data_IF_835350233960
#
_entry.id   IF_835350233960
#
_cell.length_a   1.000
_cell.length_b   1.000
_cell.length_c   1.000
_cell.angle_alpha   90.00
_cell.angle_beta   90.00
_cell.angle_gamma   90.00
#
_symmetry.space_group_name_H-M   'P 1'
#
loop_
_entity.id
_entity.type
_entity.pdbx_description
1 polymer ?
#
# COMPACT_ATOMS: atom_id res chain seq x y z
N UNK A 1 -1.71 12.90 4.95
CA UNK A 1 -0.27 13.44 4.77
C UNK A 1 0.30 13.58 6.20
N UNK A 2 1.21 13.16 6.81
CA UNK A 2 1.10 13.76 8.18
C UNK A 2 2.31 14.58 7.75
N UNK A 3 2.62 15.87 8.97
CA UNK A 3 2.81 17.14 9.02
C UNK A 3 4.47 16.67 8.32
N UNK A 4 5.34 15.88 9.02
CA UNK A 4 6.69 15.56 8.45
C UNK A 4 6.84 14.98 6.84
N UNK A 5 5.74 14.53 6.23
CA UNK A 5 5.42 13.75 5.14
C UNK A 5 5.42 15.28 4.08
N UNK A 6 4.50 16.04 4.25
CA UNK A 6 3.85 17.44 3.72
C UNK A 6 5.55 18.32 3.59
N UNK A 7 6.18 18.54 4.79
CA UNK A 7 7.16 19.40 5.08
C UNK A 7 8.51 18.78 3.69
N UNK A 8 8.62 17.33 3.81
CA UNK A 8 9.52 16.86 3.17
C UNK A 8 8.82 16.77 1.60
N UNK A 9 7.95 16.79 1.14
CA UNK A 9 7.86 16.96 -0.32
C UNK A 9 7.67 18.63 -0.46
N UNK A 10 7.25 19.49 0.43
CA UNK A 10 7.57 21.02 0.03
C UNK A 10 8.95 21.25 0.53
N UNK A 11 9.45 20.65 0.59
CA UNK A 11 11.11 21.16 1.21
C UNK A 11 11.65 20.24 -0.47
N UNK A 12 11.42 19.96 -1.19
CA UNK A 12 12.26 19.02 -2.67
C UNK A 12 11.53 19.74 -3.20
N UNK A 13 10.37 20.66 -3.99
CA UNK A 13 9.48 20.62 -4.72
C UNK A 13 9.33 21.92 -4.36
N UNK A 14 9.70 23.65 -5.16
CA UNK A 14 9.51 24.71 -4.60
C UNK A 14 7.48 24.93 -5.46
N UNK A 15 7.43 23.97 -6.70
CA UNK A 15 6.23 24.06 -7.87
C UNK A 15 5.30 22.97 -7.14
N UNK A 16 5.63 22.33 -6.03
CA UNK A 16 4.80 21.56 -5.02
C UNK A 16 3.73 22.37 -4.18
N UNK A 17 3.57 23.29 -4.12
CA UNK A 17 3.41 23.96 -2.74
C UNK A 17 1.99 23.26 -1.94
N UNK A 18 2.17 23.12 -0.58
CA UNK A 18 1.47 22.43 0.28
C UNK A 18 2.06 20.65 0.04
N UNK A 19 2.59 20.71 -0.22
CA UNK A 19 3.14 19.19 0.23
C UNK A 19 2.26 17.81 -1.06
N UNK A 20 1.70 18.60 -2.45
CA UNK A 20 1.48 17.46 -3.34
C UNK A 20 2.01 16.33 -3.59
N UNK A 21 1.47 15.52 -2.67
CA UNK A 21 1.78 13.79 -2.92
C UNK A 21 1.61 13.09 -5.04
N UNK A 22 0.39 14.19 -5.32
CA UNK A 22 0.06 13.39 -6.44
C UNK A 22 0.82 14.26 -7.86
N UNK A 23 1.27 15.55 -7.91
CA UNK A 23 1.92 16.25 -8.21
C UNK A 23 3.17 15.91 -8.65
N UNK A 24 3.85 15.14 -7.97
CA UNK A 24 4.81 14.58 -7.76
C UNK A 24 4.98 13.09 -8.22
N UNK A 25 3.89 12.26 -7.72
CA UNK A 25 3.90 11.23 -8.75
C UNK A 25 3.63 10.82 -9.76
N UNK A 26 2.67 12.14 -10.61
CA UNK A 26 2.79 12.93 -12.22
C UNK A 26 3.94 12.70 -12.75
N UNK A 27 5.56 13.42 -12.15
CA UNK A 27 6.42 13.86 -12.88
C UNK A 27 7.04 12.53 -13.78
N UNK A 28 7.38 12.42 -14.78
CA UNK A 28 7.86 11.68 -15.65
C UNK A 28 9.04 11.35 -15.40
N UNK A 29 9.52 10.03 -14.91
CA UNK A 29 10.96 9.81 -14.24
C UNK A 29 10.95 9.48 -12.33
N UNK A 30 9.56 9.90 -11.74
CA UNK A 30 9.66 9.93 -10.23
C UNK A 30 10.50 8.97 -10.06
N UNK A 31 10.08 7.79 -10.40
CA UNK A 31 10.57 6.37 -9.60
C UNK A 31 12.15 6.37 -9.99
N UNK A 32 12.35 7.04 -10.52
CA UNK A 32 14.12 6.79 -11.13
C UNK A 32 15.12 7.97 -10.31
N UNK A 33 14.06 9.38 -10.29
CA UNK A 33 14.74 10.16 -9.41
C UNK A 33 14.69 9.80 -7.83
N UNK A 34 15.98 9.59 -7.19
CA UNK A 34 16.30 8.97 -5.75
C UNK A 34 15.79 10.08 -4.88
N UNK A 35 15.66 11.30 -4.85
CA UNK A 35 15.10 12.26 -3.88
C UNK A 35 13.28 12.42 -4.01
N UNK A 36 13.04 11.99 -5.03
CA UNK A 36 11.14 12.25 -5.49
C UNK A 36 11.18 11.02 -4.24
N UNK A 37 11.02 10.03 -5.85
CA UNK A 37 11.04 8.33 -4.54
C UNK A 37 11.38 8.02 -3.40
N UNK A 38 12.28 9.03 -2.85
CA UNK A 38 12.32 8.95 -1.11
C UNK A 38 11.15 9.57 -0.22
N UNK A 39 10.93 10.84 -0.81
CA UNK A 39 9.66 11.32 -0.26
C UNK A 39 8.77 10.58 -0.57
N UNK A 40 8.57 10.22 -1.69
CA UNK A 40 7.40 9.44 -1.83
C UNK A 40 6.98 8.19 -1.47
N UNK A 41 8.10 7.90 -0.64
CA UNK A 41 8.22 6.17 -0.66
C UNK A 41 6.90 5.41 0.62
N UNK A 42 7.39 6.95 1.57
CA UNK A 42 6.89 6.43 3.07
C UNK A 42 5.14 6.79 3.11
N UNK A 43 5.08 7.58 2.65
CA UNK A 43 3.30 8.63 2.50
C UNK A 43 2.68 7.11 1.32
N UNK A 44 3.36 6.85 0.54
CA UNK A 44 2.11 5.57 -0.28
C UNK A 44 2.46 4.47 -0.04
N UNK A 45 3.60 4.09 0.62
CA UNK A 45 3.46 2.78 1.53
C UNK A 45 2.22 2.87 2.87
N UNK A 46 2.28 4.07 3.51
CA UNK A 46 1.20 3.98 4.41
C UNK A 46 -0.19 3.88 3.79
N UNK A 47 -0.41 4.95 2.74
CA UNK A 47 -1.93 4.78 2.03
C UNK A 47 -2.28 3.24 1.60
N UNK A 48 -0.83 2.52 1.25
CA UNK A 48 -1.14 1.01 0.15
C UNK A 48 -1.64 -0.14 1.94
N UNK A 49 -0.91 0.39 2.77
CA UNK A 49 -1.08 -0.60 3.74
C UNK A 49 -2.68 -0.65 4.18
N UNK A 50 -3.01 1.01 4.08
CA UNK A 50 -4.16 1.23 4.94
C UNK A 50 -5.20 0.80 4.08
N UNK A 51 -5.12 0.98 2.23
CA UNK A 51 -5.98 0.41 1.37
C UNK A 51 -6.38 -1.32 1.40
N UNK A 52 -5.24 -1.73 1.53
CA UNK A 52 -4.85 -3.25 1.34
C UNK A 52 -5.55 -3.99 2.83
N UNK A 53 -5.34 -3.01 4.11
CA UNK A 53 -5.79 -3.32 5.64
C UNK A 53 -7.37 -3.39 6.14
N UNK A 54 -7.44 -1.73 5.44
CA UNK A 54 -9.16 -1.25 6.26
C UNK A 54 -9.85 -0.77 5.12
N UNK A 55 -9.20 -0.24 3.29
CA UNK A 55 -10.25 -0.38 2.88
C UNK A 55 -11.25 -1.26 2.52
N UNK A 56 -12.39 -0.90 2.32
CA UNK A 56 -13.80 -2.26 1.63
C UNK A 56 -14.40 -1.84 0.45
N UNK A 57 -14.81 -2.29 -0.20
CA UNK A 57 -15.95 -2.46 -0.92
C UNK A 57 -16.93 -2.29 -0.80
N UNK A 58 -18.37 -1.79 -1.39
CA UNK A 58 -20.10 -1.91 -0.43
C UNK A 58 -20.14 -3.40 -0.33
N UNK A 59 -20.02 -4.80 -0.87
CA UNK A 59 -19.91 -5.88 -0.46
C UNK A 59 -19.15 -6.47 1.13
N UNK A 60 -18.37 -5.49 1.92
CA UNK A 60 -17.72 -5.60 2.73
C UNK A 60 -16.45 -6.85 2.72
N UNK A 61 -15.55 -6.92 1.28
CA UNK A 61 -14.52 -7.37 1.16
C UNK A 61 -13.58 -6.24 0.57
N UNK A 62 -12.53 -7.08 0.73
CA UNK A 62 -10.94 -6.82 0.47
C UNK A 62 -11.31 -5.17 -1.04
N UNK A 63 -10.69 -4.04 -0.93
CA UNK A 63 -11.16 -3.21 -2.05
C UNK A 63 -10.16 -3.64 -3.49
N UNK A 64 -9.15 -4.06 -3.20
CA UNK A 64 -8.16 -4.78 -3.95
C UNK A 64 -8.78 -5.99 -4.63
N UNK A 65 -8.97 -6.55 -5.87
CA UNK A 65 -9.60 -7.58 -6.36
C UNK A 65 -8.19 -8.62 -5.83
N UNK A 66 -6.94 -8.48 -6.17
CA UNK A 66 -5.70 -8.96 -5.94
C UNK A 66 -5.77 -9.73 -4.34
N UNK A 67 -5.93 -8.94 -3.58
CA UNK A 67 -6.44 -8.56 -2.43
C UNK A 67 -7.30 -10.02 -1.79
N UNK A 68 -8.34 -9.70 -2.01
CA UNK A 68 -9.51 -10.42 -2.30
C UNK A 68 -9.55 -12.05 -2.58
N UNK A 69 -8.42 -11.96 -3.87
CA UNK A 69 -7.96 -13.14 -4.35
C UNK A 69 -7.23 -14.17 -2.88
N UNK A 70 -6.10 -13.58 -2.57
CA UNK A 70 -5.24 -14.40 -1.87
C UNK A 70 -6.02 -14.21 -0.13
N UNK A 71 -6.87 -13.42 0.23
CA UNK A 71 -7.26 -13.29 1.67
C UNK A 71 -8.58 -14.47 1.49
N UNK A 72 -9.43 -14.55 0.60
CA UNK A 72 -10.66 -15.61 -0.02
C UNK A 72 -9.84 -16.83 0.26
N UNK A 73 -8.17 -17.16 -0.22
CA UNK A 73 -7.53 -18.48 0.46
C UNK A 73 -6.81 -18.71 1.29
N UNK A 74 -7.10 -17.46 2.01
CA UNK A 74 -6.81 -17.73 3.83
C UNK A 74 -5.16 -17.10 3.65
N UNK A 75 -4.76 -16.30 2.73
CA UNK A 75 -3.60 -15.95 3.48
C UNK A 75 -3.23 -14.58 4.01
N UNK A 76 -2.24 -14.62 4.48
CA UNK A 76 -2.10 -12.83 5.09
C UNK A 76 -1.24 -11.71 4.59
N UNK A 77 -1.61 -10.70 4.45
CA UNK A 77 -1.09 -9.13 3.53
C UNK A 77 0.83 -9.54 4.64
N UNK A 78 1.53 -9.94 4.06
CA UNK A 78 2.65 -10.09 4.64
C UNK A 78 3.31 -8.51 4.83
N UNK A 79 4.04 -8.04 3.50
CA UNK A 79 4.85 -7.41 3.03
C UNK A 79 4.65 -6.22 2.43
N UNK A 80 4.83 -4.92 1.67
CA UNK A 80 5.24 -4.37 0.70
C UNK A 80 6.37 -3.82 0.39
N UNK A 81 6.44 -4.15 -0.94
CA UNK A 81 7.81 -4.09 -1.86
C UNK A 81 7.52 -2.98 -2.19
N UNK A 82 8.16 -1.25 -2.27
CA UNK A 82 8.25 -0.65 -2.44
C UNK A 82 9.17 -0.85 -3.99
N UNK A 83 8.84 0.20 -5.05
CA UNK A 83 9.40 0.12 -6.55
C UNK A 83 10.02 -2.12 -6.70
N UNK A 84 9.10 -2.69 -6.58
CA UNK A 84 8.97 -3.82 -7.29
C UNK A 84 8.43 -4.34 -8.08
N UNK A 85 7.81 -3.05 -9.05
CA UNK A 85 7.57 -3.60 -10.43
C UNK A 85 7.82 -2.22 -11.16
N UNK A 86 8.29 -1.88 -11.67
CA UNK A 86 9.20 -0.35 -12.22
C UNK A 86 8.25 -0.49 -13.82
N UNK A 87 8.02 -1.42 -14.17
CA UNK A 87 7.67 -1.17 -15.39
C UNK A 87 6.71 -0.64 -15.88
N UNK A 88 6.20 0.41 -16.93
CA UNK A 88 5.02 1.38 -17.10
C UNK A 88 4.10 0.91 -16.62
N UNK A 89 3.87 -0.69 -16.48
CA UNK A 89 2.43 -1.00 -16.02
C UNK A 89 2.13 -1.05 -14.22
N UNK A 90 3.31 -1.64 -13.82
CA UNK A 90 3.44 -1.44 -12.62
C UNK A 90 3.33 -0.17 -12.02
N UNK A 91 4.07 0.87 -12.27
CA UNK A 91 4.02 2.42 -11.97
C UNK A 91 2.32 2.77 -12.12
N UNK A 92 2.09 1.99 -13.75
CA UNK A 92 0.73 3.19 -13.52
C UNK A 92 -0.32 2.71 -12.68
N UNK A 93 -0.61 1.06 -12.31
CA UNK A 93 -1.13 0.28 -11.40
C UNK A 93 -1.08 0.73 -10.10
N UNK A 94 -0.06 0.57 -9.48
CA UNK A 94 0.21 0.63 -7.86
C UNK A 94 1.38 1.50 -7.54
N UNK A 95 1.67 2.73 -8.17
CA UNK A 95 3.04 3.47 -8.23
C UNK A 95 4.63 2.48 -8.27
N UNK A 96 4.47 1.22 -8.39
CA UNK A 96 5.15 0.32 -8.29
C UNK A 96 5.52 -0.37 -7.50
N UNK A 97 4.19 -0.62 -6.41
CA UNK A 97 4.39 -0.86 -5.05
C UNK A 97 3.52 -2.79 -5.28
N UNK A 98 4.49 -3.41 -4.97
CA UNK A 98 3.75 -4.82 -5.09
C UNK A 98 3.82 -5.30 -3.62
N UNK A 99 2.93 -6.31 -3.27
CA UNK A 99 2.21 -7.27 -1.89
C UNK A 99 2.71 -8.78 -2.22
N UNK A 100 3.80 -8.95 -1.02
CA UNK A 100 3.96 -10.25 -0.93
C UNK A 100 2.59 -10.64 0.02
N UNK A 101 2.11 -11.87 -0.32
CA UNK A 101 1.16 -12.42 0.78
C UNK A 101 1.61 -14.05 1.08
N UNK A 102 1.37 -14.04 2.49
CA UNK A 102 1.76 -15.37 2.82
C UNK A 102 0.97 -16.91 3.22
N UNK A 103 1.29 -17.85 2.67
CA UNK A 103 0.40 -18.78 2.93
C UNK A 103 1.14 -19.82 4.08
N UNK A 104 0.63 -19.65 5.47
CA UNK A 104 0.67 -20.78 6.41
C UNK A 104 -0.01 -21.79 6.58
N UNK A 105 0.54 -22.92 6.37
CA UNK A 105 -0.24 -24.09 5.89
C UNK A 105 -1.41 -24.28 7.69
N UNK A 106 -0.39 -24.23 8.72
CA UNK A 106 -1.49 -24.20 10.01
C UNK A 106 -2.34 -22.77 10.36
N UNK A 107 -2.75 -21.77 9.54
CA UNK A 107 -3.55 -20.70 9.83
C UNK A 107 -4.03 -20.40 8.02
N UNK A 108 -4.12 -21.50 7.33
CA UNK A 108 -5.45 -20.67 6.60
C UNK A 108 -6.69 -21.24 6.46
N UNK A 109 -7.15 -22.25 6.87
CA UNK A 109 -8.29 -22.48 7.33
C UNK A 109 -8.91 -21.01 8.37
N UNK A 110 -8.21 -20.74 9.15
CA UNK A 110 -8.41 -19.76 10.42
C UNK A 110 -8.82 -18.49 9.70
N UNK A 111 -7.86 -17.99 8.30
CA UNK A 111 -7.48 -16.73 7.86
C UNK A 111 -8.77 -16.37 7.08
N UNK A 112 -9.06 -17.89 6.45
CA UNK A 112 -10.06 -17.99 5.30
C UNK A 112 -11.35 -17.55 6.00
N UNK A 113 -12.12 -18.29 6.98
CA UNK A 113 -13.05 -17.64 7.95
C UNK A 113 -13.49 -16.37 8.53
N UNK A 114 -12.09 -16.25 8.65
CA UNK A 114 -12.17 -14.98 9.26
C UNK A 114 -12.12 -13.55 8.20
N UNK A 115 -11.97 -13.99 7.31
CA UNK A 115 -11.96 -12.81 5.94
C UNK A 115 -13.69 -13.48 5.18
N UNK A 116 -14.03 -14.84 5.24
CA UNK A 116 -15.02 -14.88 4.24
C UNK A 116 -16.51 -14.08 5.20
N UNK A 117 -15.88 -14.89 6.51
CA UNK A 117 -17.29 -14.58 7.81
C UNK A 117 -17.42 -12.68 8.19
N UNK A 118 -16.54 -12.35 8.78
CA UNK A 118 -16.23 -11.20 9.21
C UNK A 118 -15.78 -9.73 8.49
N UNK A 119 -15.31 -10.44 7.21
CA UNK A 119 -14.38 -9.63 5.96
C UNK A 119 -13.02 -8.77 7.06
N UNK A 120 -12.46 -9.84 8.13
CA UNK A 120 -11.41 -9.19 8.47
C UNK A 120 -9.98 -9.88 7.94
N UNK A 121 -9.02 -8.83 7.52
CA UNK A 121 -8.14 -8.69 7.20
C UNK A 121 -7.04 -9.35 8.04
N UNK A 122 -6.28 -10.46 7.69
CA UNK A 122 -5.05 -10.97 8.33
C UNK A 122 -3.29 -10.61 7.88
N UNK A 123 -3.38 -9.53 8.51
CA UNK A 123 -2.11 -8.94 8.21
C UNK A 123 -0.92 -8.81 9.18
N UNK A 124 0.76 -8.79 8.52
CA UNK A 124 1.74 -8.87 9.83
C UNK A 124 1.59 -7.66 10.46
N UNK A 125 2.22 -7.61 11.94
CA UNK A 125 2.78 -6.61 12.67
C UNK A 125 3.67 -5.52 12.22
N UNK A 126 4.04 -5.41 11.37
CA UNK A 126 4.29 -4.27 10.05
C UNK A 126 3.26 -3.75 9.52
N UNK A 127 2.64 -4.44 8.87
CA UNK A 127 1.36 -4.04 7.94
C UNK A 127 0.33 -3.24 8.39
N UNK A 128 0.25 -3.66 9.94
CA UNK A 128 -0.65 -3.09 10.79
C UNK A 128 -0.49 -2.20 11.16
N UNK A 129 0.79 -1.98 11.58
CA UNK A 129 1.71 -0.61 12.49
C UNK A 129 1.52 0.17 11.61
N UNK A 130 1.87 0.14 10.07
CA UNK A 130 1.78 0.79 8.80
C UNK A 130 0.23 1.22 8.98
N UNK A 131 -0.59 0.69 8.80
CA UNK A 131 -1.59 0.85 8.38
C UNK A 131 -2.89 1.69 9.81
N UNK A 132 -2.17 2.24 10.73
CA UNK A 132 -2.33 2.75 12.02
C UNK A 132 -2.31 4.11 11.86
N UNK A 133 -1.15 4.32 11.17
CA UNK A 133 -0.74 5.86 11.02
C UNK A 133 -1.73 6.39 10.22
N UNK A 134 -2.56 7.29 10.49
CA UNK A 134 -3.78 8.21 9.83
C UNK A 134 -3.76 9.18 10.48
#
# INVERSE_FOLDING_TARGET
LLPAERSAIEALDEEAPGGDLLLLLEREGWDSDAQIAGVLREPLLRLCARYLVRERAPSGRALDPVAHFHLSNGARVERLNWLGDVSAKGLQQSAGIMVNYLYRLGEIEANHESYRGEGRVVASSALRNLARVG
#
